data_IF_866611998908
#
_entry.id   IF_866611998908
#
_cell.length_a   1.000
_cell.length_b   1.000
_cell.length_c   1.000
_cell.angle_alpha   90.00
_cell.angle_beta   90.00
_cell.angle_gamma   90.00
#
_symmetry.space_group_name_H-M   'P 1'
#
loop_
_entity.id
_entity.type
_entity.pdbx_description
1 polymer ?
#
# COMPACT_ATOMS: atom_id res chain seq x y z
N UNK A 1 35.76 -2.33 -15.97
CA UNK A 1 35.58 -1.88 -17.39
C UNK A 1 35.49 -0.64 -17.84
N UNK A 2 36.45 0.49 -18.52
CA UNK A 2 36.04 1.48 -18.91
C UNK A 2 35.19 1.63 -20.49
N UNK A 3 34.48 2.29 -20.54
CA UNK A 3 34.18 2.52 -21.66
C UNK A 3 34.53 4.14 -21.85
N UNK A 4 35.32 4.05 -23.00
CA UNK A 4 35.54 5.81 -23.83
C UNK A 4 34.62 5.62 -24.68
N UNK A 5 34.16 7.04 -24.20
CA UNK A 5 32.63 7.62 -25.16
C UNK A 5 33.58 8.62 -25.82
N UNK A 6 34.33 8.40 -27.37
CA UNK A 6 33.95 9.75 -27.80
C UNK A 6 32.82 9.90 -28.61
N UNK A 7 32.86 11.46 -28.39
CA UNK A 7 31.86 12.27 -28.54
C UNK A 7 32.07 13.05 -29.69
N UNK A 8 31.96 12.86 -31.27
CA UNK A 8 32.11 13.71 -32.57
C UNK A 8 30.79 15.18 -32.90
N UNK A 9 31.28 16.31 -33.11
CA UNK A 9 30.66 17.26 -33.21
C UNK A 9 29.64 17.05 -34.80
N UNK A 10 28.45 16.49 -34.72
CA UNK A 10 27.22 16.73 -35.41
C UNK A 10 25.87 17.34 -35.30
N UNK A 11 25.59 18.83 -34.94
CA UNK A 11 23.70 18.35 -35.33
C UNK A 11 23.21 19.22 -34.36
N UNK A 12 23.19 20.29 -33.75
CA UNK A 12 22.90 21.06 -32.63
C UNK A 12 21.44 21.08 -32.39
N UNK A 13 20.29 20.63 -33.22
CA UNK A 13 19.15 21.17 -33.05
C UNK A 13 18.32 19.40 -32.67
N UNK A 14 19.02 17.89 -32.80
CA UNK A 14 18.47 17.13 -33.03
C UNK A 14 18.47 16.44 -31.30
N UNK A 15 19.89 16.98 -30.76
CA UNK A 15 20.29 17.00 -29.81
C UNK A 15 19.31 17.12 -28.05
N UNK A 16 18.66 18.56 -28.82
CA UNK A 16 17.90 19.08 -27.75
C UNK A 16 16.83 18.20 -27.46
N UNK A 17 16.38 18.10 -28.67
CA UNK A 17 14.80 17.44 -28.66
C UNK A 17 15.22 15.60 -27.53
N UNK A 18 16.46 14.97 -27.44
CA UNK A 18 16.69 13.65 -27.06
C UNK A 18 16.60 14.12 -25.75
N UNK A 19 17.59 15.14 -25.07
CA UNK A 19 17.70 15.37 -23.43
C UNK A 19 16.52 16.06 -23.15
N UNK A 20 15.30 16.41 -24.11
CA UNK A 20 13.61 17.30 -23.42
C UNK A 20 13.02 16.13 -23.35
N UNK A 21 13.34 15.27 -24.25
CA UNK A 21 12.23 13.91 -23.58
C UNK A 21 12.68 12.84 -22.78
N UNK A 22 13.72 13.01 -22.39
CA UNK A 22 14.43 12.20 -21.34
C UNK A 22 14.17 12.67 -19.72
N UNK A 23 13.47 13.88 -19.82
CA UNK A 23 13.10 14.70 -18.51
C UNK A 23 11.70 14.56 -17.80
N UNK A 24 10.88 14.20 -18.84
CA UNK A 24 9.80 13.78 -19.06
C UNK A 24 9.25 12.55 -18.25
N UNK A 25 9.97 11.58 -18.52
CA UNK A 25 9.77 10.33 -18.08
C UNK A 25 10.47 10.09 -16.69
N UNK A 26 10.76 10.83 -16.05
CA UNK A 26 11.07 10.71 -14.98
C UNK A 26 10.38 11.02 -13.19
N UNK A 27 9.42 11.70 -13.94
CA UNK A 27 7.97 11.89 -13.11
C UNK A 27 7.20 11.39 -12.59
N UNK A 28 7.03 10.31 -12.58
CA UNK A 28 5.93 9.55 -11.88
C UNK A 28 5.76 9.33 -10.50
N UNK A 29 4.78 10.03 -9.82
CA UNK A 29 4.83 9.98 -8.52
C UNK A 29 5.10 8.22 -7.87
N UNK A 30 6.11 8.23 -6.98
CA UNK A 30 5.73 6.87 -6.56
C UNK A 30 4.88 6.74 -5.50
N UNK A 31 4.52 4.98 -5.75
CA UNK A 31 3.37 4.88 -4.66
C UNK A 31 3.36 5.01 -3.44
N UNK A 32 3.07 5.53 -2.86
CA UNK A 32 2.45 6.04 -1.03
C UNK A 32 1.83 5.44 -0.55
N UNK A 33 1.85 5.08 0.68
CA UNK A 33 1.40 4.52 1.69
C UNK A 33 0.56 5.57 3.24
N UNK A 34 -0.69 5.27 3.32
CA UNK A 34 -1.08 5.59 4.12
C UNK A 34 -1.71 5.21 5.01
N UNK A 35 -2.53 5.09 6.51
CA UNK A 35 -3.18 4.81 7.10
C UNK A 35 -3.99 4.98 8.47
N UNK A 36 -4.70 4.90 8.87
CA UNK A 36 -5.71 5.10 9.86
C UNK A 36 -6.32 3.98 10.58
N UNK A 37 -6.59 4.42 11.98
CA UNK A 37 -6.81 3.09 12.71
C UNK A 37 -7.92 3.94 14.09
N UNK A 38 -9.16 3.67 13.53
CA UNK A 38 -10.41 3.84 14.67
C UNK A 38 -9.95 4.26 16.35
N UNK A 39 -10.74 5.19 16.74
CA UNK A 39 -10.32 4.39 18.67
C UNK A 39 -11.32 3.38 18.60
N UNK A 40 -10.77 2.80 19.82
CA UNK A 40 -12.05 1.59 20.42
C UNK A 40 -13.23 1.85 20.55
N UNK A 41 -14.07 1.25 19.92
CA UNK A 41 -15.57 1.92 20.41
C UNK A 41 -16.52 1.56 19.39
N UNK A 42 -16.19 1.29 18.05
CA UNK A 42 -17.07 1.26 16.95
C UNK A 42 -18.16 -0.19 17.91
N UNK A 43 -19.66 0.48 17.56
CA UNK A 43 -21.06 -0.20 18.20
C UNK A 43 -21.00 -1.38 17.41
N UNK A 44 -21.12 -1.57 16.18
CA UNK A 44 -21.70 -2.37 15.13
C UNK A 44 -20.15 -3.44 14.69
N UNK A 45 -20.58 -4.34 15.18
CA UNK A 45 -19.88 -5.68 14.71
C UNK A 45 -20.58 -5.97 13.31
N UNK A 46 -19.90 -5.67 12.17
CA UNK A 46 -19.94 -6.50 11.26
C UNK A 46 -18.59 -6.52 10.15
N UNK A 47 -17.73 -7.80 10.33
CA UNK A 47 -16.72 -8.47 9.81
C UNK A 47 -16.80 -7.95 8.18
N UNK A 48 -16.69 -6.60 7.47
CA UNK A 48 -16.40 -6.69 6.51
C UNK A 48 -15.44 -6.07 6.11
N UNK A 49 -15.19 -6.00 4.64
CA UNK A 49 -13.83 -5.70 3.89
C UNK A 49 -14.27 -4.91 2.77
N UNK A 50 -13.89 -4.09 2.99
CA UNK A 50 -14.51 -2.95 1.49
C UNK A 50 -13.13 -3.21 0.26
N UNK A 51 -13.10 -2.92 -0.08
CA UNK A 51 -12.12 -2.43 -1.08
C UNK A 51 -12.65 -1.82 -2.30
N UNK A 52 -12.31 -0.41 -2.63
CA UNK A 52 -12.28 0.71 -3.48
C UNK A 52 -11.14 1.17 -4.30
N UNK A 53 -11.59 1.31 -5.61
CA UNK A 53 -10.50 1.65 -6.67
C UNK A 53 -10.39 2.84 -6.70
N UNK A 54 -9.86 4.23 -6.57
CA UNK A 54 -10.35 5.78 -6.87
C UNK A 54 -9.09 5.92 -7.96
N UNK A 55 -9.78 6.12 -9.02
CA UNK A 55 -8.39 6.16 -9.99
C UNK A 55 -6.98 5.48 -9.93
N UNK A 56 -6.22 5.76 -9.51
CA UNK A 56 -4.75 5.15 -9.43
C UNK A 56 -4.28 4.69 -7.77
N UNK A 57 -5.52 5.01 -7.02
CA UNK A 57 -6.00 4.79 -5.45
C UNK A 57 -6.62 3.13 -5.22
N UNK A 58 -6.01 2.30 -4.32
CA UNK A 58 -6.71 1.36 -3.74
C UNK A 58 -6.19 1.52 -2.04
N UNK A 59 -8.26 1.54 -1.97
CA UNK A 59 -8.73 1.97 -0.70
C UNK A 59 -9.33 0.38 -0.05
N UNK A 60 -8.68 0.42 1.39
CA UNK A 60 -8.96 -0.64 1.88
C UNK A 60 -9.82 -0.20 3.04
N UNK A 61 -10.89 -0.46 3.33
CA UNK A 61 -11.43 -0.26 5.04
C UNK A 61 -12.18 -1.83 5.12
N UNK A 62 -11.59 -1.61 6.40
CA UNK A 62 -12.70 -2.88 7.39
C UNK A 62 -12.65 -2.51 8.94
N UNK A 63 -13.21 -3.62 9.43
CA UNK A 63 -14.01 -3.78 11.13
C UNK A 63 -12.83 -4.52 11.53
N UNK A 64 -11.41 -4.37 12.46
CA UNK A 64 -10.95 -4.92 13.06
C UNK A 64 -11.50 -5.36 14.95
N UNK A 65 -11.91 -6.49 15.02
CA UNK A 65 -12.20 -6.96 16.83
C UNK A 65 -10.58 -7.11 17.24
N UNK A 66 -10.72 -6.68 18.28
CA UNK A 66 -9.02 -6.91 19.24
C UNK A 66 -8.88 -6.42 20.29
N UNK A 67 -7.82 -6.85 21.11
CA UNK A 67 -8.18 -6.32 22.63
C UNK A 67 -7.75 -4.66 22.69
N UNK A 68 -8.55 -4.18 23.76
CA UNK A 68 -8.31 -2.58 23.98
C UNK A 68 -7.58 -2.12 24.01
N UNK A 69 -6.40 -2.82 24.35
CA UNK A 69 -5.21 -2.08 24.71
C UNK A 69 -4.23 -2.21 23.88
N UNK A 70 -4.37 -2.59 22.84
CA UNK A 70 -3.54 -2.47 21.30
C UNK A 70 -3.24 -1.28 21.24
N UNK A 71 -1.99 -0.99 20.79
CA UNK A 71 -1.58 -0.03 19.55
C UNK A 71 -1.55 -0.57 18.28
N UNK A 72 -2.30 -0.30 17.09
CA UNK A 72 -2.72 -0.96 15.98
C UNK A 72 -2.08 -0.41 14.81
N UNK A 73 -0.96 -0.73 14.22
CA UNK A 73 -0.09 -0.47 12.84
C UNK A 73 -0.58 -1.31 11.62
N UNK A 74 -0.13 -0.36 10.65
CA UNK A 74 -0.65 -1.51 9.44
C UNK A 74 0.61 -0.85 8.51
N UNK A 75 1.39 -2.38 8.14
CA UNK A 75 2.67 -2.39 6.90
C UNK A 75 2.14 -3.10 6.35
N UNK A 76 2.70 -2.50 4.64
CA UNK A 76 2.42 -2.83 3.50
C UNK A 76 3.76 -3.32 2.70
N UNK A 77 3.39 -4.52 1.90
CA UNK A 77 4.46 -5.11 1.83
C UNK A 77 4.13 -5.15 0.23
N UNK A 78 4.42 -4.53 -0.78
CA UNK A 78 4.19 -4.02 -1.98
C UNK A 78 5.47 -5.02 -3.09
N UNK A 79 4.84 -6.08 -3.82
CA UNK A 79 5.91 -6.39 -4.76
C UNK A 79 5.43 -7.00 -5.97
N UNK A 80 5.46 -5.95 -7.19
CA UNK A 80 5.27 -6.31 -8.24
C UNK A 80 4.02 -5.95 -8.54
N UNK A 81 2.56 -6.76 -8.80
CA UNK A 81 1.26 -6.51 -8.62
C UNK A 81 0.41 -7.74 -7.60
N UNK A 82 1.37 -7.29 -6.29
CA UNK A 82 1.33 -7.98 -5.33
C UNK A 82 0.89 -7.14 -3.74
N UNK A 83 0.02 -6.57 -2.98
CA UNK A 83 -0.27 -6.06 -2.37
C UNK A 83 -0.59 -6.59 -1.03
N UNK A 84 0.21 -6.93 0.26
CA UNK A 84 -0.34 -7.47 1.36
C UNK A 84 0.27 -6.52 2.79
N UNK A 85 -1.18 -6.50 3.26
CA UNK A 85 -1.35 -5.24 4.27
C UNK A 85 -1.23 -6.29 5.67
N UNK A 86 -0.44 -6.06 6.60
CA UNK A 86 -0.29 -6.38 7.91
C UNK A 86 -0.39 -5.58 9.25
N UNK A 87 -1.50 -6.29 9.50
CA UNK A 87 -1.78 -5.43 10.77
C UNK A 87 -1.25 -6.22 11.92
N UNK A 88 -0.32 -4.54 12.83
CA UNK A 88 0.67 -5.20 13.82
C UNK A 88 0.33 -4.72 14.99
N UNK A 89 0.29 -5.08 16.65
CA UNK A 89 0.42 -4.54 17.43
C UNK A 89 1.36 -4.10 18.14
N UNK A 90 1.60 -2.95 18.44
CA UNK A 90 2.72 -2.39 19.21
C UNK A 90 2.85 -1.79 20.66
N UNK A 91 1.10 -2.38 21.10
CA UNK A 91 0.32 -2.27 22.25
C UNK A 91 0.83 -3.12 23.50
N UNK A 92 0.02 -2.96 24.55
CA UNK A 92 -0.40 -4.13 25.65
C UNK A 92 -1.81 -5.37 25.17
N UNK A 93 -1.78 -6.30 25.71
CA UNK A 93 -2.31 -7.25 25.84
C UNK A 93 -3.74 -7.11 26.92
N UNK A 94 -5.25 -7.15 27.16
CA UNK A 94 -5.94 -6.72 28.04
C UNK A 94 -6.94 -7.54 27.87
N UNK A 95 -7.93 -7.96 28.80
CA UNK A 95 -9.03 -8.54 28.74
C UNK A 95 -10.38 -8.33 27.89
N UNK A 96 -10.17 -7.58 27.84
CA UNK A 96 -11.41 -6.63 27.15
C UNK A 96 -11.38 -6.25 25.36
N UNK A 97 -12.59 -6.90 24.64
CA UNK A 97 -12.28 -6.85 23.12
C UNK A 97 -13.12 -5.48 22.76
N UNK A 98 -12.35 -4.47 21.71
CA UNK A 98 -12.47 -3.28 21.23
C UNK A 98 -13.02 -3.82 19.44
N UNK A 99 -13.51 -3.06 18.98
CA UNK A 99 -13.74 -2.94 17.58
C UNK A 99 -13.42 -1.67 17.02
N UNK A 100 -12.00 -1.96 16.11
CA UNK A 100 -11.39 -0.41 15.62
C UNK A 100 -11.47 -0.73 14.13
N UNK A 101 -12.27 0.49 13.13
CA UNK A 101 -12.29 1.02 12.03
C UNK A 101 -10.98 0.90 11.41
N UNK A 102 -10.65 0.12 10.37
CA UNK A 102 -8.83 0.54 9.97
C UNK A 102 -9.21 0.96 8.27
N UNK A 103 -8.43 1.85 7.95
CA UNK A 103 -8.33 2.48 6.85
C UNK A 103 -7.31 2.37 6.33
N UNK A 104 -6.77 1.76 5.13
CA UNK A 104 -5.84 2.32 4.41
C UNK A 104 -5.77 2.04 3.20
N UNK A 105 -4.45 3.40 2.78
CA UNK A 105 -4.45 3.58 1.29
C UNK A 105 -3.33 3.62 0.73
N UNK A 106 -3.39 2.86 -0.47
CA UNK A 106 -1.86 2.61 -1.34
C UNK A 106 -2.06 3.42 -2.75
N UNK A 107 -1.27 4.54 -2.81
CA UNK A 107 -1.57 5.56 -3.74
C UNK A 107 -0.47 5.58 -5.14
N UNK A 108 -0.97 6.36 -6.16
CA UNK A 108 -0.44 6.34 -7.42
C UNK A 108 0.38 4.96 -7.93
N UNK A 109 -0.68 4.06 -7.36
CA UNK A 109 -0.37 2.92 -8.31
C UNK A 109 -0.59 2.62 -9.99
N UNK A 110 0.15 1.97 -10.53
CA UNK A 110 0.29 1.88 -11.80
C UNK A 110 -0.75 1.16 -12.49
N UNK A 111 -1.28 1.32 -13.61
CA UNK A 111 -2.64 0.66 -14.22
C UNK A 111 -2.17 -0.94 -14.70
N UNK A 112 -3.06 -1.65 -13.64
CA UNK A 112 -2.68 -3.08 -13.78
C UNK A 112 -3.55 -4.39 -12.78
N UNK A 113 -3.85 -5.26 -13.08
CA UNK A 113 -4.64 -6.46 -11.91
C UNK A 113 -3.86 -6.68 -10.39
N UNK A 114 -3.98 -6.19 -9.25
CA UNK A 114 -2.85 -6.58 -8.11
C UNK A 114 -4.16 -7.63 -7.57
N UNK A 115 -3.12 -8.87 -6.72
CA UNK A 115 -3.84 -9.19 -5.55
C UNK A 115 -3.74 -8.33 -4.49
N UNK A 116 -4.62 -8.44 -3.67
CA UNK A 116 -4.98 -7.39 -2.49
C UNK A 116 -4.72 -8.54 -0.98
N UNK A 117 -4.36 -8.61 -0.38
CA UNK A 117 -3.75 -9.54 0.48
C UNK A 117 -4.23 -8.61 2.38
N UNK A 118 -5.14 -9.04 2.98
CA UNK A 118 -4.86 -8.53 4.34
C UNK A 118 -4.63 -9.52 5.36
N UNK A 119 -3.92 -9.61 5.97
CA UNK A 119 -3.28 -10.37 7.02
C UNK A 119 -3.63 -9.56 8.49
N UNK A 120 -4.37 -10.78 8.92
CA UNK A 120 -4.42 -10.22 10.76
C UNK A 120 -3.76 -9.88 11.61
N UNK A 121 -3.71 -9.19 12.94
CA UNK A 121 -2.30 -8.71 13.64
C UNK A 121 -1.10 -9.78 14.25
N UNK A 122 0.24 -9.29 13.72
CA UNK A 122 1.16 -10.05 14.34
C UNK A 122 1.04 -9.44 15.55
N UNK A 123 1.59 -10.19 17.14
CA UNK A 123 2.05 -9.97 17.98
C UNK A 123 2.94 -10.46 18.30
N UNK A 124 4.02 -10.36 19.04
CA UNK A 124 5.23 -11.03 19.71
C UNK A 124 5.49 -11.94 18.76
N UNK A 125 5.20 -13.38 19.49
CA UNK A 125 5.83 -15.10 18.48
C UNK A 125 4.30 -14.60 17.44
N UNK A 126 3.72 -14.60 17.70
CA UNK A 126 1.86 -14.63 17.24
C UNK A 126 2.34 -13.77 15.02
N UNK A 127 2.45 -15.04 14.67
CA UNK A 127 2.51 -14.38 13.02
C UNK A 127 1.17 -14.50 12.28
N UNK A 128 0.97 -13.25 11.80
CA UNK A 128 -0.01 -13.24 11.04
C UNK A 128 -0.80 -13.87 9.86
N UNK A 129 -2.20 -14.31 10.68
CA UNK A 129 -3.00 -14.87 9.48
C UNK A 129 -3.55 -14.44 8.68
N UNK A 130 -3.47 -15.06 6.98
CA UNK A 130 -4.51 -14.43 5.85
C UNK A 130 -5.96 -14.07 6.32
N UNK A 131 -6.78 -13.46 6.79
CA UNK A 131 -7.93 -13.13 6.60
C UNK A 131 -8.80 -12.73 5.47
N UNK A 132 -8.15 -12.21 4.17
CA UNK A 132 -8.85 -11.28 3.28
C UNK A 132 -7.98 -11.33 2.05
N UNK A 133 -8.36 -11.93 0.60
CA UNK A 133 -8.04 -12.22 -0.02
C UNK A 133 -8.44 -11.73 -1.72
N UNK A 134 -8.34 -10.45 -2.50
CA UNK A 134 -9.04 -10.65 -3.53
C UNK A 134 -8.20 -9.93 -4.89
N UNK A 135 -9.26 -9.84 -6.28
CA UNK A 135 -8.31 -9.44 -7.30
C UNK A 135 -8.61 -8.31 -7.64
N UNK A 136 -7.93 -6.81 -8.09
CA UNK A 136 -8.44 -5.76 -7.92
C UNK A 136 -7.77 -5.34 -9.53
N UNK A 137 -8.49 -4.70 -10.43
CA UNK A 137 -8.28 -3.96 -11.50
C UNK A 137 -7.91 -2.51 -10.90
N UNK A 138 -6.62 -1.71 -11.46
CA UNK A 138 -6.78 -0.21 -11.30
C UNK A 138 -6.73 0.31 -12.73
N UNK A 139 -7.63 0.86 -13.29
CA UNK A 139 -8.06 1.42 -14.51
C UNK A 139 -6.43 2.43 -15.31
N UNK A 140 -6.34 1.89 -16.61
CA UNK A 140 -5.49 3.12 -17.19
C UNK A 140 -5.83 4.77 -17.17
#
# INVERSE_FOLDING_TARGET
MNVKVEVEHILGATIVIVILSFVILWNQPQPSFNYTVGQCGASNYQHEFSIEVKSHDLVVHHVLPYVCCADITVRVDQYDHEINFFEVNTGDVCRCICVYNVSATVSNLDPGTYTVRIFGVEYEDQKAKLLYNSSVSIPI
#
